data_IF_239756482773
#
_entry.id   IF_239756482773
#
_cell.length_a   1.000
_cell.length_b   1.000
_cell.length_c   1.000
_cell.angle_alpha   90.00
_cell.angle_beta   90.00
_cell.angle_gamma   90.00
#
_symmetry.space_group_name_H-M   'P 1'
#
loop_
_entity.id
_entity.type
_entity.pdbx_description
1 polymer ?
#
# COMPACT_ATOMS: atom_id res chain seq x y z
N UNK A 1 7.11 20.04 -19.28
CA UNK A 1 7.41 18.58 -18.86
C UNK A 1 7.20 17.65 -20.13
N UNK A 2 8.31 17.52 -21.08
CA UNK A 2 8.17 16.67 -22.01
C UNK A 2 8.40 15.18 -21.57
N UNK A 3 7.35 14.52 -22.21
CA UNK A 3 7.21 13.36 -21.77
C UNK A 3 8.28 12.62 -22.45
N UNK A 4 8.84 11.30 -21.65
CA UNK A 4 10.59 10.37 -22.36
C UNK A 4 9.98 8.99 -21.84
N UNK A 5 9.62 8.53 -22.88
CA UNK A 5 9.24 7.02 -22.73
C UNK A 5 10.84 5.93 -22.53
N UNK A 6 12.08 6.71 -22.29
CA UNK A 6 12.93 6.21 -21.98
C UNK A 6 13.01 6.36 -20.51
N UNK A 7 12.34 6.96 -19.42
CA UNK A 7 12.29 6.70 -18.17
C UNK A 7 10.83 6.39 -17.61
N UNK A 8 10.64 4.61 -17.48
CA UNK A 8 9.73 4.13 -17.19
C UNK A 8 8.92 4.32 -16.30
N UNK A 9 9.27 5.32 -15.17
CA UNK A 9 7.91 5.75 -14.16
C UNK A 9 7.72 7.33 -14.87
N UNK A 10 7.98 7.73 -15.79
CA UNK A 10 7.73 9.11 -16.86
C UNK A 10 6.82 8.32 -17.60
N UNK A 11 6.96 6.91 -18.39
CA UNK A 11 5.88 6.44 -19.21
C UNK A 11 4.30 6.45 -18.58
N UNK A 12 3.46 6.43 -19.54
CA UNK A 12 1.97 6.47 -19.27
C UNK A 12 1.54 4.85 -19.42
N UNK A 13 2.44 4.06 -19.97
CA UNK A 13 2.08 2.67 -20.02
C UNK A 13 2.85 1.88 -18.94
N UNK A 14 3.91 2.25 -18.95
CA UNK A 14 4.98 1.47 -18.20
C UNK A 14 5.13 2.19 -16.48
N UNK A 15 4.57 3.13 -16.38
CA UNK A 15 5.38 3.67 -15.01
C UNK A 15 4.33 2.70 -13.95
N UNK A 16 4.97 2.28 -12.59
CA UNK A 16 4.60 1.13 -11.72
C UNK A 16 2.94 1.49 -11.12
N UNK A 17 2.38 2.07 -11.42
CA UNK A 17 0.83 3.04 -11.06
C UNK A 17 0.60 2.44 -12.43
N UNK A 18 0.49 2.71 -13.42
CA UNK A 18 -0.10 2.05 -14.95
C UNK A 18 -0.12 0.31 -15.02
N UNK A 19 1.36 -0.15 -14.64
CA UNK A 19 0.87 -1.68 -14.37
C UNK A 19 0.17 -2.06 -13.88
N UNK A 20 0.29 -1.68 -12.43
CA UNK A 20 -0.59 -2.10 -11.44
C UNK A 20 -2.06 -1.86 -11.57
N UNK A 21 -2.43 -0.52 -12.05
CA UNK A 21 -3.85 -0.58 -12.59
C UNK A 21 -4.41 -1.65 -13.95
N UNK A 22 -3.49 -1.51 -14.69
CA UNK A 22 -3.59 -2.70 -15.78
C UNK A 22 -3.63 -4.33 -15.37
N UNK A 23 -3.11 -4.39 -14.64
CA UNK A 23 -3.02 -5.48 -13.71
C UNK A 23 -4.44 -6.19 -12.73
N UNK A 24 -4.31 -4.66 -11.94
CA UNK A 24 -5.79 -4.87 -10.73
C UNK A 24 -7.15 -4.56 -11.07
N UNK A 25 -7.50 -3.14 -12.01
CA UNK A 25 -8.54 -2.34 -11.83
C UNK A 25 -9.54 -3.27 -12.33
N UNK A 26 -9.47 -4.49 -13.57
CA UNK A 26 -10.35 -5.50 -14.16
C UNK A 26 -10.85 -6.37 -13.06
N UNK A 27 -9.98 -6.64 -11.99
CA UNK A 27 -10.93 -7.72 -10.89
C UNK A 27 -11.67 -6.82 -9.88
N UNK A 28 -11.63 -5.47 -9.65
CA UNK A 28 -12.45 -5.22 -8.76
C UNK A 28 -13.60 -5.06 -9.14
N UNK A 29 -14.24 -5.67 -7.77
CA UNK A 29 -15.87 -6.16 -8.52
C UNK A 29 -16.92 -5.35 -7.24
N UNK A 30 -16.20 -4.93 -6.17
CA UNK A 30 -17.27 -4.22 -5.07
C UNK A 30 -16.74 -2.64 -4.94
N UNK A 31 -17.41 -1.95 -3.79
CA UNK A 31 -16.66 -1.08 -3.59
C UNK A 31 -15.43 -0.94 -2.49
N UNK A 32 -15.90 -2.49 -1.82
CA UNK A 32 -14.51 -2.72 -0.95
C UNK A 32 -13.19 -2.74 -1.58
N UNK A 33 -13.78 -3.46 -2.55
CA UNK A 33 -12.19 -3.35 -3.45
C UNK A 33 -11.72 -1.99 -4.01
N UNK A 34 -12.71 -1.43 -4.08
CA UNK A 34 -11.82 -0.12 -4.62
C UNK A 34 -11.39 0.86 -3.90
N UNK A 35 -11.95 0.92 -2.28
CA UNK A 35 -11.56 1.60 -1.17
C UNK A 35 -9.89 1.13 -1.09
N UNK A 36 -9.97 -0.53 -1.24
CA UNK A 36 -9.12 -0.98 -0.77
C UNK A 36 -7.56 -0.77 -1.86
N UNK A 37 -7.94 -1.02 -3.01
CA UNK A 37 -7.41 -1.01 -4.87
C UNK A 37 -7.14 0.99 -4.12
N UNK A 38 -7.64 2.04 -3.69
CA UNK A 38 -6.99 3.05 -4.15
C UNK A 38 -6.26 3.88 -2.43
N UNK A 39 -6.11 2.51 -1.53
CA UNK A 39 -4.86 2.51 -0.60
C UNK A 39 -3.79 1.58 -0.84
N UNK A 40 -3.93 0.82 -2.22
CA UNK A 40 -2.85 -0.12 -2.57
C UNK A 40 -1.05 0.00 -2.05
N UNK A 41 -0.46 -0.09 -1.35
CA UNK A 41 1.24 -0.31 -1.29
C UNK A 41 1.39 -1.42 -0.61
N UNK A 42 1.68 -2.28 -1.35
CA UNK A 42 2.43 -3.57 -1.41
C UNK A 42 3.90 -3.50 -1.45
N UNK A 43 4.51 -2.83 -1.40
CA UNK A 43 5.76 -2.18 -2.09
C UNK A 43 6.86 -3.17 -1.64
N UNK A 44 6.50 -4.35 -0.62
CA UNK A 44 7.72 -5.26 0.32
C UNK A 44 7.72 -6.66 -0.94
N UNK A 45 6.77 -6.65 -1.23
CA UNK A 45 5.63 -7.93 -2.32
C UNK A 45 5.06 -7.90 -3.37
N UNK A 46 4.76 -6.54 -3.77
CA UNK A 46 4.71 -6.25 -5.21
C UNK A 46 5.88 -6.56 -5.90
N UNK A 47 5.90 -7.20 -7.43
CA UNK A 47 7.29 -7.05 -8.29
C UNK A 47 6.87 -5.42 -8.72
N UNK A 48 5.83 -5.40 -9.15
CA UNK A 48 5.91 -4.00 -9.76
C UNK A 48 6.70 -2.79 -9.40
N UNK A 49 6.38 -2.92 -7.82
CA UNK A 49 7.11 -1.65 -6.95
C UNK A 49 8.11 -1.55 -6.83
N UNK A 50 9.40 -2.71 -7.45
CA UNK A 50 10.66 -2.85 -7.01
C UNK A 50 11.28 -2.78 -5.91
N UNK A 51 10.47 -2.78 -4.79
CA UNK A 51 10.79 -2.97 -3.27
C UNK A 51 10.79 -1.18 -2.76
N UNK A 52 10.43 -0.52 -3.87
CA UNK A 52 10.33 1.27 -3.84
C UNK A 52 9.17 1.42 -3.31
N UNK A 53 8.65 1.97 -2.08
CA UNK A 53 7.47 2.33 -1.11
C UNK A 53 6.61 3.19 -2.19
N UNK A 54 7.51 3.99 -2.81
CA UNK A 54 7.00 5.39 -3.98
C UNK A 54 6.15 4.84 -5.41
N UNK A 55 6.59 3.51 -5.76
CA UNK A 55 6.06 2.99 -6.80
C UNK A 55 5.02 2.12 -6.71
N UNK A 56 3.78 2.48 -5.68
CA UNK A 56 2.45 2.13 -5.87
C UNK A 56 1.61 2.97 -6.05
N UNK A 57 0.20 2.70 -6.10
CA UNK A 57 -1.35 3.12 -5.58
C UNK A 57 -1.50 4.65 -5.37
N UNK A 58 -1.14 4.26 -3.69
CA UNK A 58 -0.93 4.97 -2.70
C UNK A 58 0.36 5.26 -2.29
N UNK A 59 1.27 5.97 -2.46
CA UNK A 59 3.14 6.25 -2.38
C UNK A 59 3.32 6.47 -1.09
N UNK A 60 3.90 6.02 -0.04
CA UNK A 60 4.89 6.19 0.89
C UNK A 60 6.71 6.46 0.85
N UNK A 61 6.53 8.03 0.39
CA UNK A 61 8.08 8.32 0.27
C UNK A 61 8.84 8.47 1.58
N UNK A 62 8.09 8.55 2.94
CA UNK A 62 8.35 8.46 3.75
C UNK A 62 9.42 6.95 4.55
N UNK A 63 9.28 5.89 3.47
CA UNK A 63 9.37 4.57 3.88
C UNK A 63 10.37 3.71 2.77
N UNK A 64 10.45 5.40 1.86
CA UNK A 64 11.38 4.96 0.53
C UNK A 64 13.03 5.02 1.44
N UNK A 65 13.36 4.76 0.21
CA UNK A 65 15.02 4.48 0.82
C UNK A 65 16.20 4.26 -0.83
N UNK A 66 17.19 4.92 -0.63
CA UNK A 66 18.10 5.24 -2.20
C UNK A 66 18.56 4.09 -2.49
N UNK A 67 18.56 2.88 -1.39
CA UNK A 67 18.92 1.57 -1.90
C UNK A 67 18.12 0.44 -3.00
N UNK A 68 16.42 0.88 -2.49
CA UNK A 68 15.31 0.56 -3.40
C UNK A 68 14.94 1.56 -4.51
N UNK A 69 14.74 2.57 -3.96
CA UNK A 69 14.05 3.99 -4.96
C UNK A 69 15.25 4.34 -6.21
N UNK A 70 16.82 4.19 -5.89
CA UNK A 70 17.75 4.64 -6.22
C UNK A 70 18.01 5.87 -5.92
N UNK A 71 19.26 6.67 -6.57
CA UNK A 71 20.21 7.74 -6.00
C UNK A 71 19.02 8.95 -6.00
N UNK A 72 19.49 9.74 -5.00
CA UNK A 72 18.38 10.74 -4.35
C UNK A 72 16.79 10.39 -4.27
N UNK A 73 16.87 9.28 -3.82
CA UNK A 73 15.06 9.22 -3.75
C UNK A 73 15.13 8.30 -2.00
N UNK A 74 15.82 9.02 -0.97
CA UNK A 74 15.50 9.10 0.58
C UNK A 74 14.14 9.62 0.50
N UNK A 75 14.02 9.17 2.22
CA UNK A 75 12.66 9.10 2.77
C UNK A 75 12.26 10.86 2.87
N UNK A 76 11.05 11.01 2.39
CA UNK A 76 10.00 12.32 1.98
C UNK A 76 9.28 12.64 2.65
N UNK A 77 8.44 13.42 3.40
CA UNK A 77 7.70 13.84 3.40
C UNK A 77 6.77 13.92 2.63
N UNK A 78 6.52 13.33 1.94
CA UNK A 78 5.30 13.07 1.15
C UNK A 78 4.40 11.55 0.24
N UNK A 79 3.17 11.43 -0.04
CA UNK A 79 2.35 10.21 -0.70
C UNK A 79 1.39 10.74 -0.66
N UNK A 80 0.83 9.30 -0.82
CA UNK A 80 -0.45 9.40 -0.60
C UNK A 80 -1.31 10.15 0.91
N UNK A 81 -2.17 10.92 1.08
CA UNK A 81 -2.03 11.49 2.26
C UNK A 81 -4.05 11.29 2.67
N UNK A 82 -4.58 10.79 1.37
CA UNK A 82 -6.03 10.37 1.84
C UNK A 82 -6.48 8.94 0.44
N UNK A 83 -7.83 8.82 0.53
CA UNK A 83 -8.58 8.19 -0.39
C UNK A 83 -10.18 8.54 -0.18
N UNK A 84 -10.72 8.69 -1.29
CA UNK A 84 -12.49 9.10 -1.68
C UNK A 84 -12.70 8.27 -2.62
N UNK A 85 -14.22 7.59 -2.39
CA UNK A 85 -14.80 6.66 -3.20
C UNK A 85 -16.11 6.91 -2.72
N UNK A 86 -17.03 6.91 -4.08
CA UNK A 86 -18.37 7.27 -4.24
C UNK A 86 -18.85 5.91 -5.18
N UNK A 87 -19.99 5.22 -4.88
CA UNK A 87 -20.77 3.92 -5.33
C UNK A 87 -21.58 4.33 -6.30
N UNK A 88 -21.42 3.75 -7.70
CA UNK A 88 -21.94 4.22 -8.82
C UNK A 88 -23.87 4.55 -8.56
N UNK A 89 -24.33 3.18 -7.38
CA UNK A 89 -25.59 2.89 -6.70
C UNK A 89 -25.66 3.94 -5.77
N UNK A 90 -25.48 4.83 -5.40
CA UNK A 90 -25.15 5.70 -4.13
C UNK A 90 -24.11 6.66 -4.18
N UNK A 91 -24.39 7.96 -5.07
CA UNK A 91 -23.46 9.05 -5.20
C UNK A 91 -23.49 9.96 -4.16
N UNK A 92 -24.83 10.07 -3.30
CA UNK A 92 -24.94 10.79 -2.07
C UNK A 92 -23.68 10.31 -1.05
N UNK A 93 -23.73 9.65 -0.88
CA UNK A 93 -22.87 8.91 -0.02
C UNK A 93 -20.99 9.03 -0.27
N UNK A 94 -20.17 9.42 0.50
CA UNK A 94 -18.39 9.33 0.41
C UNK A 94 -18.10 8.68 1.18
N UNK A 95 -17.47 7.64 0.98
CA UNK A 95 -16.52 7.10 1.96
C UNK A 95 -14.81 7.46 1.83
N UNK A 96 -14.39 7.92 3.15
CA UNK A 96 -13.30 8.85 2.75
C UNK A 96 -11.99 7.90 3.79
N UNK A 97 -10.90 8.57 3.99
CA UNK A 97 -9.82 8.28 5.32
C UNK A 97 -8.83 8.97 4.73
N UNK A 98 -8.53 9.37 5.87
CA UNK A 98 -7.34 10.88 6.04
C UNK A 98 -6.27 9.77 6.77
N UNK A 99 -5.00 10.44 6.19
CA UNK A 99 -3.60 10.06 6.56
C UNK A 99 -3.05 8.64 5.35
N UNK A 100 -1.53 9.16 5.33
CA UNK A 100 -1.09 7.57 4.08
C UNK A 100 -1.82 6.44 4.56
N UNK A 101 -0.94 5.35 3.83
CA UNK A 101 -1.82 4.12 3.64
C UNK A 101 -0.99 3.32 4.47
N UNK A 102 -1.65 2.03 5.25
CA UNK A 102 -0.72 0.84 6.60
C UNK A 102 -1.48 0.02 6.24
N UNK A 103 -0.29 -1.22 6.21
CA UNK A 103 -1.38 -2.24 6.44
C UNK A 103 0.08 -3.39 6.72
N UNK A 104 -0.13 -3.35 8.63
CA UNK A 104 0.54 -3.65 9.63
C UNK A 104 1.18 -5.42 9.65
N UNK A 105 0.39 -5.76 8.77
CA UNK A 105 -0.09 -7.89 8.52
C UNK A 105 1.39 -7.52 7.64
N UNK A 106 1.51 -6.64 6.31
CA UNK A 106 2.00 -6.56 5.32
C UNK A 106 3.18 -5.73 5.42
N UNK A 107 3.72 -5.30 6.45
CA UNK A 107 4.96 -4.61 6.88
C UNK A 107 4.41 -3.46 6.60
N UNK A 108 3.96 -2.48 6.44
CA UNK A 108 3.32 -1.42 5.81
C UNK A 108 2.72 -0.63 7.27
N UNK A 109 3.93 0.04 7.87
CA UNK A 109 3.98 0.79 9.26
C UNK A 109 2.78 1.74 8.83
N UNK A 110 2.36 1.94 10.36
CA UNK A 110 1.35 3.57 10.87
C UNK A 110 2.17 4.64 9.99
N UNK A 111 1.66 5.46 9.96
CA UNK A 111 2.59 6.83 9.71
C UNK A 111 2.56 7.76 10.79
N UNK A 112 3.55 7.62 11.93
CA UNK A 112 3.81 8.66 13.10
C UNK A 112 4.81 9.27 12.85
N UNK A 113 4.57 10.51 13.08
CA UNK A 113 5.22 12.10 12.87
C UNK A 113 6.28 12.23 13.74
N UNK A 114 6.61 11.32 15.06
CA UNK A 114 7.53 11.52 16.18
C UNK A 114 8.95 9.95 15.90
N UNK A 115 8.05 9.25 15.39
CA UNK A 115 9.04 7.92 14.90
C UNK A 115 9.28 7.71 13.40
N UNK A 116 9.04 8.92 12.75
CA UNK A 116 9.36 8.83 11.42
C UNK A 116 10.74 9.25 11.01
N UNK A 117 11.33 9.04 9.95
CA UNK A 117 12.63 9.81 9.30
C UNK A 117 12.23 10.92 8.96
N UNK A 118 10.73 11.41 8.30
CA UNK A 118 10.84 12.67 7.71
C UNK A 118 9.92 13.79 8.92
N UNK A 119 10.31 13.66 10.37
CA UNK A 119 9.39 14.60 11.44
C UNK A 119 10.61 16.10 11.45
N UNK A 120 11.69 15.74 11.50
CA UNK A 120 12.79 17.23 11.02
C UNK A 120 12.55 17.49 10.09
N UNK A 121 12.01 17.65 8.87
CA UNK A 121 12.44 17.78 7.58
C UNK A 121 11.20 18.79 7.48
N UNK A 122 9.71 18.73 8.03
CA UNK A 122 8.98 19.65 7.53
C UNK A 122 8.17 20.31 9.00
N UNK A 123 7.74 21.42 9.37
CA UNK A 123 6.83 21.66 10.83
C UNK A 123 4.88 21.01 10.17
N UNK A 124 4.84 20.86 11.35
CA UNK A 124 2.99 19.88 11.06
C UNK A 124 2.61 19.97 12.06
N UNK A 125 2.44 21.39 12.85
CA UNK A 125 1.78 21.92 13.98
C UNK A 125 0.24 21.82 13.79
N UNK A 126 0.03 20.80 15.09
CA UNK A 126 -2.03 20.73 14.82
C UNK A 126 -2.25 19.60 13.99
N UNK A 127 -1.42 18.77 13.39
CA UNK A 127 -1.48 17.57 13.05
C UNK A 127 -1.45 16.58 14.03
N UNK A 128 -2.48 15.07 13.73
CA UNK A 128 -2.35 14.22 14.77
C UNK A 128 -0.28 13.53 14.67
N UNK A 129 -0.27 12.99 15.84
CA UNK A 129 0.61 12.14 16.10
C UNK A 129 0.74 11.04 14.92
N UNK A 130 -0.09 10.50 15.15
CA UNK A 130 -0.28 8.92 14.35
C UNK A 130 -1.29 9.51 13.58
N UNK A 131 -1.24 8.76 12.45
CA UNK A 131 -2.21 8.00 11.06
C UNK A 131 -2.70 7.00 11.05
N UNK A 132 -3.78 6.81 11.91
CA UNK A 132 -4.45 5.59 12.21
C UNK A 132 -5.91 5.22 12.46
N UNK A 133 -6.39 6.57 10.87
CA UNK A 133 -7.59 6.65 11.14
C UNK A 133 -8.69 5.50 10.49
N UNK A 134 -9.84 5.03 10.76
CA UNK A 134 -10.70 4.17 9.70
C UNK A 134 -11.58 4.75 8.81
N UNK A 135 -11.60 4.33 8.03
CA UNK A 135 -12.40 5.01 6.93
C UNK A 135 -13.96 5.48 7.62
N UNK A 136 -14.21 6.18 7.29
CA UNK A 136 -15.25 6.92 7.10
C UNK A 136 -16.87 7.41 6.44
N UNK A 137 -17.91 7.12 6.82
CA UNK A 137 -19.06 7.56 5.44
C UNK A 137 -19.61 8.74 5.67
N UNK A 138 -19.56 10.00 4.95
CA UNK A 138 -20.77 10.86 5.28
C UNK A 138 -21.59 11.12 3.68
N UNK A 139 -22.12 11.72 4.53
CA UNK A 139 -23.66 12.62 3.31
C UNK A 139 -24.11 13.82 3.11
N UNK A 140 -24.60 14.11 2.46
CA UNK A 140 -25.69 15.54 2.34
C UNK A 140 -26.68 16.59 3.58
N UNK A 141 -26.69 15.02 4.07
CA UNK A 141 -27.73 15.09 5.73
C UNK A 141 -27.42 15.16 6.87
N UNK A 142 -26.14 14.62 7.08
CA UNK A 142 -25.57 14.59 8.26
C UNK A 142 -23.93 15.01 8.51
N UNK A 143 -23.23 15.37 9.34
CA UNK A 143 -22.29 15.57 9.72
C UNK A 143 -21.46 14.65 10.76
N UNK A 144 -22.30 13.36 10.91
CA UNK A 144 -22.35 12.94 11.85
C UNK A 144 -21.52 11.64 10.83
N UNK A 145 -20.09 11.30 11.67
CA UNK A 145 -19.23 10.46 11.03
C UNK A 145 -19.48 8.84 11.95
N UNK A 146 -19.92 8.39 10.99
CA UNK A 146 -20.21 6.69 11.10
C UNK A 146 -18.72 6.13 10.86
N UNK A 147 -17.88 5.93 11.64
CA UNK A 147 -16.79 4.82 11.45
C UNK A 147 -17.40 3.19 10.62
N UNK A 148 -16.70 3.05 9.51
CA UNK A 148 -17.17 1.79 9.17
C UNK A 148 -16.40 0.82 9.90
N UNK A 149 -16.91 -0.30 10.51
CA UNK A 149 -16.02 -1.93 11.23
C UNK A 149 -14.94 -1.88 10.16
N UNK A 150 -13.69 -2.49 10.56
CA UNK A 150 -12.85 -3.13 9.70
C UNK A 150 -13.36 -4.17 8.41
N UNK A 151 -14.61 -4.56 8.93
CA UNK A 151 -15.45 -5.67 8.52
C UNK A 151 -16.49 -5.01 7.32
N UNK A 152 -16.07 -4.03 7.47
CA UNK A 152 -17.29 -2.94 5.52
C UNK A 152 -15.74 -2.83 5.29
N UNK A 153 -14.65 -2.69 5.48
CA UNK A 153 -12.98 -2.40 4.85
C UNK A 153 -13.15 -4.44 4.41
N UNK A 154 -13.25 -5.26 4.49
CA UNK A 154 -12.93 -6.61 4.57
C UNK A 154 -13.47 -7.18 2.87
N UNK A 155 -11.75 -6.88 2.45
CA UNK A 155 -12.06 -7.38 0.86
C UNK A 155 -11.51 -8.68 0.58
N UNK A 156 -12.40 -9.59 0.47
CA UNK A 156 -11.83 -11.12 0.33
C UNK A 156 -10.59 -11.23 0.09
N UNK A 157 -9.36 -12.34 0.07
CA UNK A 157 -8.54 -12.62 0.10
C UNK A 157 -8.11 -13.27 -1.69
N UNK A 158 -9.30 -12.73 -2.44
CA UNK A 158 -8.90 -12.66 -3.96
C UNK A 158 -8.53 -11.67 -4.27
N UNK A 159 -7.98 -10.62 -3.92
CA UNK A 159 -7.24 -9.20 -4.12
C UNK A 159 -6.03 -9.54 -3.59
N UNK A 160 -5.34 -10.18 -2.58
CA UNK A 160 -4.03 -10.99 -2.25
C UNK A 160 -3.57 -11.24 -3.72
N UNK A 161 -3.18 -10.49 -4.25
CA UNK A 161 -2.76 -10.99 -5.84
C UNK A 161 -1.72 -11.41 -5.85
N UNK A 162 -0.83 -11.60 -5.04
CA UNK A 162 0.97 -12.19 -4.63
C UNK A 162 0.51 -12.62 -3.77
N UNK A 163 0.64 -14.41 -4.01
CA UNK A 163 0.37 -15.31 -2.25
C UNK A 163 1.75 -15.57 -2.18
N UNK A 164 2.13 -15.83 -1.12
CA UNK A 164 2.89 -15.50 -0.17
C UNK A 164 4.34 -16.73 -0.85
N UNK A 165 5.29 -16.52 -1.13
CA UNK A 165 5.86 -17.56 -1.90
C UNK A 165 6.14 -19.04 -1.06
N UNK A 166 5.73 -19.70 -2.12
CA UNK A 166 5.54 -21.28 -1.66
C UNK A 166 6.84 -21.74 -1.36
N UNK A 167 7.08 -21.93 -0.07
CA UNK A 167 8.05 -22.56 0.36
C UNK A 167 8.37 -23.77 0.07
N UNK A 168 9.15 -24.03 -0.93
CA UNK A 168 9.48 -25.35 -1.32
C UNK A 168 10.56 -25.80 -0.30
N UNK A 169 10.09 -26.48 0.35
CA UNK A 169 10.56 -27.36 1.78
C UNK A 169 11.45 -28.71 0.28
N UNK A 170 12.77 -28.24 0.13
CA UNK A 170 14.23 -29.00 0.33
C UNK A 170 13.93 -30.17 0.94
N UNK A 171 13.87 -31.34 1.02
CA UNK A 171 13.68 -32.53 1.80
C UNK A 171 14.70 -33.06 1.70
N UNK A 172 16.15 -32.45 2.35
CA UNK A 172 17.50 -33.31 2.41
C UNK A 172 17.30 -34.85 2.47
N UNK A 173 18.03 -35.50 2.13
CA UNK A 173 18.38 -36.88 2.25
C UNK A 173 19.00 -37.46 3.79
N UNK A 174 18.77 -38.48 4.53
CA UNK A 174 19.31 -38.63 5.71
C UNK A 174 20.89 -39.36 5.15
N UNK A 175 21.80 -38.72 5.96
CA UNK A 175 22.93 -39.12 6.26
C UNK A 175 23.08 -40.62 7.23
N UNK A 176 23.71 -41.93 6.60
CA UNK A 176 23.32 -43.14 7.66
C UNK A 176 24.65 -42.84 8.18
N UNK A 177 24.93 -43.11 8.57
CA UNK A 177 26.37 -43.21 10.17
C UNK A 177 26.22 -44.36 10.35
N UNK A 178 27.50 -45.08 9.96
CA UNK A 178 28.37 -46.59 10.56
C UNK A 178 28.16 -46.60 12.27
N UNK A 179 28.26 -47.37 12.65
CA UNK A 179 28.71 -47.60 14.27
C UNK A 179 28.26 -49.30 14.32
N UNK A 180 29.17 -50.25 14.06
CA UNK A 180 29.92 -51.15 14.91
C UNK A 180 28.91 -52.25 15.93
N UNK A 181 29.52 -53.83 15.83
CA UNK A 181 29.28 -54.65 16.93
C UNK A 181 29.82 -55.85 16.46
N UNK A 182 31.03 -56.28 16.43
CA UNK A 182 31.34 -57.87 16.26
C UNK A 182 32.12 -58.20 15.11
#
# INVERSE_FOLDING_TARGET
MAYNDSDKQSSYHQCARSEISDRDAPHLANLGDVMYFSRYNEYLTDPISEGCARLSIASRYDLSTQAKCGAGAGPQAFGAIDAKVVASNDLTTVHAVSGPTSDPENGIPIFQWSTSPVDDMIEHVGMPDSYDFPWVRFNGESWSLEALDDAACDHPDHIRMNPPATTTTTTATPTSTLRGGN
#
